data_IF_605987320080
#
_entry.id   IF_605987320080
#
_cell.length_a   1.000
_cell.length_b   1.000
_cell.length_c   1.000
_cell.angle_alpha   90.00
_cell.angle_beta   90.00
_cell.angle_gamma   90.00
#
_symmetry.space_group_name_H-M   'P 1'
#
loop_
_entity.id
_entity.type
_entity.pdbx_description
1 polymer ?
#
# COMPACT_ATOMS: atom_id res chain seq x y z
N UNK A 1 -14.33 -0.08 -30.89
CA UNK A 1 -13.93 0.85 -29.04
C UNK A 1 -13.94 -0.97 -28.22
N UNK A 2 -14.25 -1.86 -28.45
CA UNK A 2 -13.97 -2.82 -27.59
C UNK A 2 -12.72 -3.73 -27.53
N UNK A 3 -12.54 -3.86 -29.10
CA UNK A 3 -11.13 -4.81 -29.45
C UNK A 3 -9.71 -4.13 -28.56
N UNK A 4 -9.64 -2.50 -28.07
CA UNK A 4 -8.77 -1.85 -28.08
C UNK A 4 -8.54 -2.32 -26.52
N UNK A 5 -9.85 -2.20 -25.67
CA UNK A 5 -9.64 -2.39 -24.43
C UNK A 5 -9.97 -3.82 -23.86
N UNK A 6 -10.14 -4.66 -24.74
CA UNK A 6 -9.27 -6.66 -24.73
C UNK A 6 -8.17 -6.33 -24.69
N UNK A 7 -7.56 -6.27 -25.78
CA UNK A 7 -6.08 -5.86 -25.92
C UNK A 7 -5.38 -5.45 -24.69
N UNK A 8 -5.71 -4.28 -24.37
CA UNK A 8 -4.59 -3.46 -23.54
C UNK A 8 -5.28 -4.84 -22.23
N UNK A 9 -6.95 -4.70 -21.60
CA UNK A 9 -6.30 -5.73 -20.69
C UNK A 9 -5.70 -7.35 -20.56
N UNK A 10 -6.03 -7.49 -21.48
CA UNK A 10 -5.15 -9.15 -21.99
C UNK A 10 -3.66 -8.67 -21.76
N UNK A 11 -2.81 -7.92 -22.11
CA UNK A 11 -1.67 -7.28 -22.31
C UNK A 11 -1.14 -7.18 -20.87
N UNK A 12 -1.86 -6.45 -19.76
CA UNK A 12 -2.00 -6.10 -18.40
C UNK A 12 -1.62 -7.25 -17.22
N UNK A 13 -2.71 -8.22 -17.83
CA UNK A 13 -2.74 -9.40 -17.62
C UNK A 13 -1.13 -10.73 -17.61
N UNK A 14 -1.23 -10.30 -18.78
CA UNK A 14 0.06 -11.41 -19.32
C UNK A 14 1.27 -10.61 -19.03
N UNK A 15 1.77 -9.44 -18.16
CA UNK A 15 2.69 -8.58 -17.86
C UNK A 15 2.73 -8.82 -16.48
N UNK A 16 1.45 -8.83 -15.71
CA UNK A 16 0.97 -9.54 -14.47
C UNK A 16 1.71 -11.20 -13.81
N UNK A 17 0.85 -11.29 -15.12
CA UNK A 17 1.89 -13.05 -14.98
C UNK A 17 2.95 -13.03 -15.11
N UNK A 18 3.91 -12.72 -15.96
CA UNK A 18 4.86 -12.43 -16.09
C UNK A 18 6.16 -12.00 -15.15
N UNK A 19 5.54 -10.45 -14.48
CA UNK A 19 6.17 -10.20 -13.35
C UNK A 19 6.11 -11.04 -12.06
N UNK A 20 5.06 -11.81 -12.04
CA UNK A 20 5.00 -12.84 -10.67
C UNK A 20 5.93 -14.02 -10.70
N UNK A 21 6.51 -14.63 -12.22
CA UNK A 21 6.97 -15.71 -12.94
C UNK A 21 8.62 -15.32 -12.52
N UNK A 22 8.92 -13.81 -12.61
CA UNK A 22 10.48 -13.32 -12.84
C UNK A 22 10.42 -13.18 -10.74
N UNK A 23 9.29 -12.79 -10.83
CA UNK A 23 9.50 -12.80 -8.92
C UNK A 23 10.15 -14.28 -8.47
N UNK A 24 9.30 -15.19 -8.95
CA UNK A 24 9.21 -16.27 -7.95
C UNK A 24 11.26 -16.68 -8.10
N UNK A 25 11.43 -16.30 -9.26
CA UNK A 25 13.12 -16.42 -9.80
C UNK A 25 13.77 -15.67 -9.25
N UNK A 26 13.76 -14.46 -8.34
CA UNK A 26 14.67 -13.46 -7.99
C UNK A 26 14.25 -13.91 -6.59
N UNK A 27 15.74 -13.49 -5.75
CA UNK A 27 15.65 -13.66 -4.49
C UNK A 27 16.00 -11.77 -3.35
N UNK A 28 15.56 -11.39 -2.27
CA UNK A 28 14.45 -11.64 -1.90
C UNK A 28 13.01 -11.42 -2.86
N UNK A 29 11.85 -12.41 -2.43
CA UNK A 29 9.97 -12.32 -2.84
C UNK A 29 9.70 -11.15 -2.52
N UNK A 30 9.11 -11.01 -3.95
CA UNK A 30 8.48 -9.44 -3.67
C UNK A 30 8.88 -8.18 -4.63
N UNK A 31 10.59 -7.98 -4.33
CA UNK A 31 11.69 -6.77 -5.16
C UNK A 31 10.77 -6.60 -6.42
N UNK A 32 10.00 -7.14 -7.42
CA UNK A 32 9.91 -6.76 -8.69
C UNK A 32 8.23 -6.17 -8.76
N UNK A 33 7.74 -6.85 -7.52
CA UNK A 33 6.09 -6.86 -7.04
C UNK A 33 6.20 -5.53 -6.46
N UNK A 34 6.65 -5.15 -5.84
CA UNK A 34 6.97 -3.58 -4.80
C UNK A 34 6.86 -2.62 -5.20
N UNK A 35 7.73 -2.50 -6.50
CA UNK A 35 7.72 -1.29 -7.36
C UNK A 35 6.77 -0.76 -8.34
N UNK A 36 6.02 -1.73 -8.48
CA UNK A 36 4.66 -1.77 -9.30
C UNK A 36 3.29 -2.00 -8.29
N UNK A 37 3.68 -2.41 -7.00
CA UNK A 37 2.41 -2.17 -6.14
C UNK A 37 2.09 -0.55 -5.69
N UNK A 38 3.80 -0.26 -5.52
CA UNK A 38 3.70 1.53 -5.12
C UNK A 38 3.10 2.35 -6.50
N UNK A 39 3.94 1.57 -7.65
CA UNK A 39 3.06 2.92 -8.77
C UNK A 39 1.68 2.66 -8.80
N UNK A 40 1.11 1.55 -8.56
CA UNK A 40 -0.23 1.38 -9.14
C UNK A 40 -1.48 1.80 -7.81
N UNK A 41 -0.31 1.56 -6.23
CA UNK A 41 -1.40 2.69 -5.21
C UNK A 41 -1.03 3.73 -5.37
N UNK A 42 -0.45 4.76 -5.70
CA UNK A 42 -0.32 6.18 -5.65
C UNK A 42 -1.26 6.75 -7.11
N UNK A 43 -0.90 5.58 -8.15
CA UNK A 43 -2.23 6.11 -9.34
C UNK A 43 -3.55 6.10 -8.74
N UNK A 44 -4.02 4.82 -8.08
CA UNK A 44 -5.86 4.36 -7.59
C UNK A 44 -5.69 5.51 -6.19
N UNK A 45 -4.29 5.78 -5.37
CA UNK A 45 -4.78 7.31 -4.57
C UNK A 45 -4.98 8.28 -4.79
N UNK A 46 -4.45 8.56 -6.33
CA UNK A 46 -4.52 9.76 -6.90
C UNK A 46 -5.68 10.15 -7.56
N UNK A 47 -6.48 8.88 -7.90
CA UNK A 47 -7.62 8.90 -8.89
C UNK A 47 -8.63 9.08 -7.54
N UNK A 48 -8.48 8.29 -6.64
CA UNK A 48 -9.71 8.36 -5.28
C UNK A 48 -9.74 10.00 -4.76
N UNK A 49 -8.13 10.56 -4.55
CA UNK A 49 -8.32 12.04 -4.44
C UNK A 49 -9.12 12.76 -5.09
N UNK A 50 -8.89 12.71 -6.60
CA UNK A 50 -9.26 13.29 -7.22
C UNK A 50 -11.25 13.55 -7.32
N UNK A 51 -11.04 12.46 -6.85
CA UNK A 51 -12.97 11.93 -6.53
C UNK A 51 -13.59 12.46 -5.59
N UNK A 52 -12.84 12.31 -4.22
CA UNK A 52 -12.70 12.97 -2.95
C UNK A 52 -12.90 14.89 -3.14
N UNK A 53 -11.76 15.32 -4.09
CA UNK A 53 -11.99 16.95 -4.33
C UNK A 53 -13.38 17.24 -4.94
N UNK A 54 -14.15 16.23 -5.89
CA UNK A 54 -16.01 16.90 -6.54
C UNK A 54 -16.26 16.34 -4.77
N UNK A 55 -16.55 16.15 -3.80
CA UNK A 55 -17.33 16.16 -3.35
C UNK A 55 -17.13 17.36 -1.96
N UNK A 56 -16.16 18.26 -2.16
CA UNK A 56 -15.80 18.87 -1.60
C UNK A 56 -15.07 18.69 -0.01
N UNK A 57 -14.19 17.15 -0.26
CA UNK A 57 -13.21 16.41 0.84
C UNK A 57 -11.87 17.13 0.48
N UNK A 58 -11.23 17.61 0.98
CA UNK A 58 -9.25 18.09 0.75
C UNK A 58 -8.58 17.24 1.96
N UNK A 59 -8.03 15.99 1.62
CA UNK A 59 -7.63 15.13 2.74
C UNK A 59 -5.85 15.90 2.10
N UNK A 60 -4.94 15.66 2.87
CA UNK A 60 -3.81 15.61 2.34
C UNK A 60 -3.19 14.83 1.54
N UNK A 61 -3.24 14.81 0.29
CA UNK A 61 -3.03 14.38 -1.01
C UNK A 61 -1.23 13.38 -0.26
N UNK A 62 -0.38 14.35 0.02
CA UNK A 62 0.71 13.81 0.16
C UNK A 62 0.97 12.57 1.53
N UNK A 63 0.12 13.11 2.67
CA UNK A 63 0.09 12.05 3.65
C UNK A 63 -0.57 11.04 3.85
N UNK A 64 -1.73 10.59 2.31
CA UNK A 64 -2.36 9.70 2.15
C UNK A 64 -1.29 8.87 1.21
N UNK A 65 -1.42 9.47 0.38
CA UNK A 65 0.19 8.66 -0.44
C UNK A 65 1.70 8.07 0.10
N UNK A 66 1.90 8.53 0.98
CA UNK A 66 3.42 8.68 2.15
C UNK A 66 2.67 7.28 2.91
N UNK A 67 1.28 7.67 3.24
CA UNK A 67 1.01 6.27 4.11
C UNK A 67 0.53 5.26 3.44
N UNK A 68 0.12 5.24 2.58
CA UNK A 68 -0.26 3.78 1.05
C UNK A 68 1.12 3.22 0.82
N UNK A 69 2.59 4.12 0.77
CA UNK A 69 3.72 3.74 0.54
C UNK A 69 4.44 2.91 1.35
N UNK A 70 4.41 3.74 2.79
CA UNK A 70 4.50 2.99 4.19
C UNK A 70 4.52 1.78 4.50
N UNK A 71 2.79 2.18 4.39
CA UNK A 71 1.94 0.07 4.25
C UNK A 71 2.94 -0.34 3.68
N UNK A 72 3.16 -0.19 2.51
CA UNK A 72 3.40 -1.59 1.49
C UNK A 72 4.94 -1.95 2.20
N UNK A 73 5.43 -0.84 2.01
CA UNK A 73 7.00 -1.20 2.76
C UNK A 73 6.99 -1.92 4.05
N UNK A 74 6.32 -1.65 4.74
CA UNK A 74 6.26 -2.27 5.97
C UNK A 74 6.02 -4.04 6.04
N UNK A 75 4.94 -3.58 5.06
CA UNK A 75 4.59 -5.44 4.64
C UNK A 75 5.78 -6.41 4.57
N UNK A 76 6.46 -5.52 3.24
CA UNK A 76 7.76 -6.43 2.84
C UNK A 76 8.59 -6.08 3.54
N UNK A 77 9.05 -5.23 4.76
CA UNK A 77 10.20 -5.48 5.61
C UNK A 77 10.71 -6.89 6.32
N UNK A 78 9.71 -7.59 6.57
CA UNK A 78 9.96 -8.95 7.57
C UNK A 78 10.46 -10.06 6.37
N UNK A 79 10.01 -10.17 4.86
CA UNK A 79 10.20 -10.87 3.79
C UNK A 79 12.09 -9.96 3.21
N UNK A 80 12.43 -9.31 3.51
CA UNK A 80 13.50 -8.13 3.23
C UNK A 80 14.46 -8.76 4.48
N UNK A 81 14.09 -8.70 5.89
CA UNK A 81 15.38 -8.94 6.65
C UNK A 81 15.03 -10.63 7.36
N UNK A 82 13.82 -11.00 7.48
CA UNK A 82 13.71 -11.92 8.60
C UNK A 82 14.74 -13.36 7.82
N UNK A 83 15.21 -13.34 6.97
CA UNK A 83 16.38 -13.99 6.27
C UNK A 83 17.44 -13.63 6.72
N UNK A 84 17.64 -12.96 7.12
CA UNK A 84 19.47 -12.61 7.85
C UNK A 84 19.34 -13.54 8.92
N UNK A 85 17.86 -13.28 9.84
CA UNK A 85 18.21 -13.89 11.03
C UNK A 85 18.01 -15.64 11.10
N UNK A 86 17.08 -16.03 10.01
CA UNK A 86 17.08 -17.46 9.69
C UNK A 86 18.69 -18.17 9.63
N UNK A 87 19.49 -17.41 8.83
CA UNK A 87 20.32 -18.23 8.12
C UNK A 87 21.47 -17.90 10.20
N UNK A 88 21.37 -17.65 10.87
CA UNK A 88 21.92 -17.37 12.35
C UNK A 88 21.63 -18.66 13.12
N UNK A 89 20.18 -18.74 12.75
CA UNK A 89 19.60 -19.62 14.38
C UNK A 89 18.73 -21.03 13.78
N UNK A 90 19.35 -21.52 12.59
CA UNK A 90 18.51 -22.94 11.88
C UNK A 90 17.37 -23.35 12.43
N UNK A 91 16.11 -22.54 12.69
CA UNK A 91 14.69 -21.94 12.69
C UNK A 91 14.41 -21.49 11.75
N UNK A 92 13.63 -22.08 10.66
CA UNK A 92 12.92 -21.67 9.76
C UNK A 92 11.82 -20.88 10.06
N UNK A 93 11.74 -19.78 10.22
CA UNK A 93 10.13 -19.37 10.65
C UNK A 93 9.40 -19.80 9.87
N UNK A 94 8.14 -20.64 9.88
CA UNK A 94 6.87 -21.15 9.34
C UNK A 94 6.76 -20.17 8.48
N UNK A 95 5.83 -20.42 7.26
CA UNK A 95 5.64 -19.45 6.02
C UNK A 95 4.62 -18.61 7.02
N UNK A 96 3.50 -19.41 8.37
CA UNK A 96 2.04 -18.30 8.37
C UNK A 96 3.09 -17.80 9.33
N UNK A 97 4.28 -17.68 10.23
CA UNK A 97 4.77 -16.72 11.15
C UNK A 97 5.53 -15.66 10.47
N UNK A 98 5.71 -15.90 9.24
CA UNK A 98 6.29 -14.67 8.53
C UNK A 98 4.94 -13.73 7.98
N UNK A 99 3.99 -14.22 7.87
CA UNK A 99 3.23 -13.50 6.80
C UNK A 99 1.97 -12.70 7.83
N UNK A 100 2.17 -13.27 9.49
CA UNK A 100 1.67 -12.95 10.65
C UNK A 100 2.42 -11.37 10.80
N UNK A 101 3.91 -11.98 11.04
CA UNK A 101 4.62 -11.23 10.92
C UNK A 101 5.03 -9.81 10.45
N UNK A 102 4.16 -9.91 9.04
CA UNK A 102 4.35 -9.19 8.04
C UNK A 102 3.12 -8.00 8.05
N UNK A 103 1.99 -8.63 8.25
CA UNK A 103 0.60 -8.26 8.76
C UNK A 103 0.43 -7.32 9.78
N UNK A 104 1.17 -7.73 11.01
CA UNK A 104 1.25 -7.08 12.33
C UNK A 104 1.97 -5.44 11.97
N UNK A 105 3.24 -5.82 10.65
CA UNK A 105 3.75 -4.58 10.56
C UNK A 105 2.75 -3.48 9.73
N UNK A 106 2.34 -4.53 8.77
CA UNK A 106 1.09 -3.26 7.74
C UNK A 106 0.17 -2.46 9.18
N UNK A 107 -0.39 -3.33 9.72
CA UNK A 107 -1.07 -2.45 10.54
C UNK A 107 -0.58 -1.72 11.38
N UNK A 108 0.58 -1.68 12.47
CA UNK A 108 1.06 -0.97 13.16
C UNK A 108 1.76 0.62 12.07
N UNK A 109 2.09 0.41 10.92
CA UNK A 109 2.17 1.08 9.95
C UNK A 109 0.97 2.08 9.36
N UNK A 110 -0.46 1.48 9.46
CA UNK A 110 -1.35 1.63 8.93
C UNK A 110 -1.90 2.74 10.10
N UNK A 111 -1.88 2.26 11.87
CA UNK A 111 -2.13 2.80 12.77
C UNK A 111 -1.53 4.23 12.55
N UNK A 112 0.16 4.62 12.24
CA UNK A 112 0.60 5.12 12.81
C UNK A 112 0.77 6.41 11.26
N UNK A 113 -0.17 5.84 9.80
CA UNK A 113 -0.30 6.96 8.96
C UNK A 113 -2.23 7.31 9.43
N UNK A 114 -2.23 6.89 10.24
CA UNK A 114 -3.82 7.26 10.62
C UNK A 114 -3.50 8.73 11.64
N UNK A 115 -2.61 7.97 12.38
CA UNK A 115 -2.35 8.89 13.26
C UNK A 115 -1.38 10.69 13.24
N UNK A 116 -0.51 10.05 11.89
CA UNK A 116 -0.32 11.57 11.43
C UNK A 116 -1.13 12.27 10.34
N UNK A 117 -2.14 11.77 9.92
CA UNK A 117 -3.29 12.51 9.04
C UNK A 117 -3.82 13.15 10.43
N UNK A 118 -4.40 11.95 11.71
CA UNK A 118 -4.80 13.12 12.71
C UNK A 118 -4.02 14.62 13.16
N UNK A 119 -2.58 14.15 13.66
CA UNK A 119 -2.25 15.39 13.80
C UNK A 119 -1.80 16.57 12.91
N UNK A 120 -1.62 15.98 11.37
CA UNK A 120 -2.00 16.85 10.47
C UNK A 120 -2.99 17.75 10.52
N UNK A 121 -4.24 17.30 10.26
CA UNK A 121 -5.42 18.21 10.65
C UNK A 121 -5.67 18.84 11.79
N UNK A 122 -5.18 18.88 12.61
CA UNK A 122 -4.99 19.08 13.80
C UNK A 122 -4.31 20.94 13.59
N UNK A 123 -3.39 20.31 13.44
CA UNK A 123 -2.28 21.87 13.16
C UNK A 123 -2.89 22.50 12.07
N UNK A 124 -3.64 21.55 10.98
CA UNK A 124 -4.02 22.70 10.08
C UNK A 124 -5.52 23.49 10.36
N UNK A 125 -5.81 22.82 11.53
CA UNK A 125 -7.36 23.28 12.37
C UNK A 125 -7.85 25.07 12.17
N UNK A 126 -8.45 25.41 11.36
CA UNK A 126 -8.70 26.85 10.74
C UNK A 126 -10.22 27.73 11.50
N UNK A 127 -10.71 26.33 10.52
CA UNK A 127 -12.38 26.42 10.73
C UNK A 127 -13.11 25.56 11.57
N UNK A 128 -14.30 25.29 11.45
CA UNK A 128 -15.14 24.34 12.13
C UNK A 128 -15.71 23.67 10.38
N UNK A 129 -16.36 22.09 10.35
CA UNK A 129 -16.72 21.98 9.51
C UNK A 129 -16.03 21.09 8.03
N UNK A 130 -14.98 21.30 8.25
CA UNK A 130 -14.50 20.19 6.79
C UNK A 130 -13.42 19.25 7.24
N UNK A 131 -12.78 19.43 8.41
CA UNK A 131 -12.04 18.54 9.18
C UNK A 131 -12.56 17.09 9.11
N UNK A 132 -13.60 16.93 9.64
CA UNK A 132 -13.64 15.34 9.80
C UNK A 132 -14.16 14.68 8.39
N UNK A 133 -14.63 15.39 7.44
CA UNK A 133 -14.97 15.24 5.96
C UNK A 133 -13.22 14.79 5.62
N UNK A 134 -12.15 15.38 5.58
CA UNK A 134 -10.90 15.57 5.24
C UNK A 134 -10.32 14.26 5.97
N UNK A 135 -10.35 13.88 7.06
CA UNK A 135 -10.03 12.80 8.23
C UNK A 135 -10.45 11.35 7.24
N UNK A 136 -11.61 10.90 7.32
CA UNK A 136 -12.56 10.30 6.60
C UNK A 136 -11.94 9.65 5.26
N UNK A 137 -11.95 11.26 4.31
CA UNK A 137 -11.44 10.91 3.24
C UNK A 137 -10.04 10.03 2.73
N UNK A 138 -9.30 10.36 4.15
CA UNK A 138 -7.51 10.25 4.24
C UNK A 138 -7.31 8.66 4.62
N UNK A 139 -8.41 8.32 6.05
CA UNK A 139 -8.79 6.97 6.34
C UNK A 139 -9.21 5.65 5.47
N UNK A 140 -9.55 6.62 4.49
CA UNK A 140 -10.29 5.65 3.14
C UNK A 140 -9.82 5.03 2.66
N UNK A 141 -9.02 6.31 2.19
CA UNK A 141 -7.80 6.23 1.39
C UNK A 141 -6.36 5.05 1.78
N UNK A 142 -6.36 5.77 2.70
CA UNK A 142 -5.29 4.03 3.48
C UNK A 142 -5.86 2.51 3.83
N UNK A 143 -7.18 3.07 4.21
CA UNK A 143 -7.78 1.47 4.51
C UNK A 143 -8.17 1.08 2.93
N UNK A 144 -8.56 1.65 1.96
CA UNK A 144 -9.47 0.87 0.77
C UNK A 144 -7.74 0.72 -0.23
N UNK A 145 -7.05 1.22 -0.32
CA UNK A 145 -5.47 1.25 -1.30
C UNK A 145 -5.01 0.86 -0.48
N UNK A 146 -4.45 0.72 0.40
CA UNK A 146 -3.07 0.75 0.74
C UNK A 146 -3.03 -1.14 1.91
N UNK A 147 -4.13 -1.18 2.72
CA UNK A 147 -4.53 -2.68 3.09
C UNK A 147 -4.21 -3.63 1.99
N UNK A 148 -5.43 -3.80 0.98
CA UNK A 148 -4.82 -5.00 -0.02
C UNK A 148 -3.78 -4.52 -0.97
N UNK A 149 -3.37 -3.62 -1.31
CA UNK A 149 -1.78 -4.17 -1.67
C UNK A 149 -1.14 -4.31 -1.14
N UNK A 150 -1.03 -3.91 0.41
CA UNK A 150 0.27 -4.79 1.39
C UNK A 150 0.17 -5.98 1.40
N UNK A 151 -1.44 -6.59 1.27
CA UNK A 151 -1.58 -7.95 1.20
C UNK A 151 -0.97 -8.92 0.00
N UNK A 152 -1.29 -8.11 -1.25
CA UNK A 152 -0.51 -8.28 -2.74
C UNK A 152 1.15 -8.42 -2.85
N UNK A 153 1.87 -7.74 -1.88
CA UNK A 153 3.47 -7.69 -1.74
C UNK A 153 3.52 -8.88 -0.67
N UNK A 154 2.74 -9.41 -0.09
CA UNK A 154 3.13 -10.80 0.82
C UNK A 154 3.05 -11.58 0.14
#
# INVERSE_FOLDING_TARGET
MLRWRLLLGTFFVAALVGLIWLDKLSHPPGLWLLPLAILLGLAATGELLSMLRDLQMRPQAWLVCAGNALIMLAAWLPFAFGRVDAQHNQQLPSAMDSSILALSWAALAMVAAMAALWLAEMVRYRKPGGTTGNLAGGVLGLAYIGLPLALLVQ
#
